data_IF_534087447048
#
_entry.id   IF_534087447048
#
_cell.length_a   1.000
_cell.length_b   1.000
_cell.length_c   1.000
_cell.angle_alpha   90.00
_cell.angle_beta   90.00
_cell.angle_gamma   90.00
#
_symmetry.space_group_name_H-M   'P 1'
#
loop_
_entity.id
_entity.type
_entity.pdbx_description
1 polymer ?
#
# COMPACT_ATOMS: atom_id res chain seq x y z
N UNK A 1 7.94 -27.57 -11.33
CA UNK A 1 6.86 -27.60 -10.25
C UNK A 1 7.77 -26.83 -9.32
N UNK A 2 7.50 -25.70 -9.09
CA UNK A 2 8.15 -25.02 -8.04
C UNK A 2 7.37 -25.62 -6.49
N UNK A 3 8.28 -26.07 -5.72
CA UNK A 3 7.36 -26.46 -4.42
C UNK A 3 7.06 -25.22 -3.49
N UNK A 4 6.13 -24.99 -3.10
CA UNK A 4 5.42 -23.78 -2.43
C UNK A 4 6.56 -23.74 -0.64
N UNK A 5 6.42 -22.63 -0.56
CA UNK A 5 7.26 -22.30 0.53
C UNK A 5 5.89 -22.00 1.37
N UNK A 6 5.88 -23.61 2.29
CA UNK A 6 5.21 -23.27 3.75
C UNK A 6 5.46 -21.66 4.57
N UNK A 7 3.90 -21.16 4.77
CA UNK A 7 4.08 -20.34 5.82
C UNK A 7 4.88 -20.32 7.04
N UNK A 8 5.49 -19.08 7.25
CA UNK A 8 6.57 -19.62 8.62
C UNK A 8 5.67 -19.41 9.91
N UNK A 9 6.11 -20.02 11.10
CA UNK A 9 5.84 -19.70 12.14
C UNK A 9 5.41 -18.30 12.85
N UNK A 10 6.06 -17.15 12.32
CA UNK A 10 6.29 -15.61 12.23
C UNK A 10 5.28 -15.11 11.70
N UNK A 11 4.84 -15.42 10.35
CA UNK A 11 3.56 -15.19 9.39
C UNK A 11 2.47 -15.73 10.31
N UNK A 12 2.22 -16.55 10.58
CA UNK A 12 1.25 -17.42 11.25
C UNK A 12 0.61 -16.64 11.94
N UNK A 13 1.72 -16.43 13.27
CA UNK A 13 1.74 -15.46 14.83
C UNK A 13 1.13 -13.86 14.48
N UNK A 14 1.81 -13.22 13.06
CA UNK A 14 1.18 -12.47 12.71
C UNK A 14 -0.12 -12.40 12.12
N UNK A 15 -0.88 -12.63 11.48
CA UNK A 15 -2.15 -13.07 11.48
C UNK A 15 -3.05 -13.72 11.99
N UNK A 16 -2.66 -14.44 12.87
CA UNK A 16 -3.85 -14.62 13.98
C UNK A 16 -3.85 -13.20 15.14
N UNK A 17 -2.34 -12.75 15.22
CA UNK A 17 -2.04 -11.34 16.09
C UNK A 17 -3.23 -10.44 15.52
N UNK A 18 -4.02 -10.10 14.26
CA UNK A 18 -4.57 -9.18 13.64
C UNK A 18 -5.95 -9.61 13.34
N UNK A 19 -6.55 -10.48 14.17
CA UNK A 19 -7.85 -11.12 14.22
C UNK A 19 -8.46 -10.67 15.51
N UNK A 20 -8.24 -9.14 15.63
CA UNK A 20 -9.35 -8.25 15.94
C UNK A 20 -10.88 -8.47 16.12
N UNK A 21 -11.36 -8.99 15.04
CA UNK A 21 -12.65 -8.99 15.39
C UNK A 21 -13.33 -10.18 16.37
N UNK A 22 -14.09 -10.08 17.34
CA UNK A 22 -14.38 -10.69 18.51
C UNK A 22 -14.82 -12.19 18.45
N UNK A 23 -16.17 -12.23 17.66
CA UNK A 23 -16.45 -13.52 16.96
C UNK A 23 -15.00 -14.76 16.24
N UNK A 24 -14.31 -14.39 15.58
CA UNK A 24 -13.31 -14.92 15.36
C UNK A 24 -12.44 -15.72 16.50
N UNK A 25 -12.82 -14.94 17.59
CA UNK A 25 -11.34 -15.32 18.82
C UNK A 25 -11.53 -17.35 18.98
N UNK A 26 -12.60 -17.81 18.81
CA UNK A 26 -12.57 -18.75 19.40
C UNK A 26 -12.26 -19.98 17.91
N UNK A 27 -12.47 -19.49 17.31
CA UNK A 27 -12.11 -19.77 15.59
C UNK A 27 -10.53 -20.27 15.13
N UNK A 28 -9.91 -19.22 16.19
CA UNK A 28 -8.29 -19.13 15.87
C UNK A 28 -7.47 -20.37 15.25
N UNK A 29 -7.66 -21.57 16.05
CA UNK A 29 -7.31 -22.77 15.87
C UNK A 29 -7.49 -23.28 14.37
N UNK A 30 -8.67 -23.28 14.28
CA UNK A 30 -9.28 -23.69 13.02
C UNK A 30 -8.62 -22.57 11.91
N UNK A 31 -8.48 -21.43 11.91
CA UNK A 31 -7.57 -20.61 11.44
C UNK A 31 -5.95 -21.26 11.18
N UNK A 32 -5.69 -20.80 12.24
CA UNK A 32 -4.68 -21.27 12.19
C UNK A 32 -3.68 -22.80 11.81
N UNK A 33 -4.78 -24.33 11.59
CA UNK A 33 -4.63 -24.97 10.64
C UNK A 33 -4.73 -25.09 9.17
N UNK A 34 -5.29 -24.10 8.78
CA UNK A 34 -5.56 -24.28 7.78
C UNK A 34 -4.57 -22.74 6.63
N UNK A 35 -3.91 -22.34 8.14
CA UNK A 35 -2.69 -21.57 7.86
C UNK A 35 -1.64 -22.53 7.13
N UNK A 36 -1.23 -23.74 8.64
CA UNK A 36 -0.76 -24.74 8.00
C UNK A 36 -0.73 -25.61 7.24
N UNK A 37 -2.14 -25.72 6.89
CA UNK A 37 -1.80 -26.72 5.68
C UNK A 37 -2.15 -26.35 4.20
N UNK A 38 -2.28 -24.48 4.14
CA UNK A 38 -2.09 -23.98 3.01
C UNK A 38 -0.97 -22.96 2.49
N UNK A 39 -0.80 -22.70 1.31
CA UNK A 39 0.14 -21.15 1.44
C UNK A 39 -0.57 -19.92 1.31
N UNK A 40 -0.51 -19.31 2.37
CA UNK A 40 -1.43 -17.67 2.73
C UNK A 40 -0.73 -16.68 1.41
N UNK A 41 0.49 -17.26 1.09
CA UNK A 41 0.49 -15.90 -0.12
C UNK A 41 0.28 -16.55 -1.54
N UNK A 42 -0.49 -17.95 -1.09
CA UNK A 42 -1.61 -18.49 -2.87
C UNK A 42 -2.35 -18.49 -3.13
N UNK A 43 -3.18 -18.05 -1.68
CA UNK A 43 -4.90 -18.20 -1.83
C UNK A 43 -5.44 -16.70 -1.70
N UNK A 44 -6.35 -17.16 -2.67
CA UNK A 44 -7.18 -16.21 -3.12
C UNK A 44 -8.72 -16.33 -2.92
N UNK A 45 -9.20 -15.34 -1.88
CA UNK A 45 -10.67 -15.65 -1.60
C UNK A 45 -11.97 -14.88 -2.28
N UNK A 46 -12.07 -15.70 -2.93
CA UNK A 46 -13.07 -15.71 -4.23
C UNK A 46 -14.44 -15.52 -3.55
N UNK A 47 -14.92 -13.89 -3.08
CA UNK A 47 -16.20 -13.60 -2.74
C UNK A 47 -17.70 -13.50 -3.99
N UNK A 48 -18.20 -14.50 -3.97
CA UNK A 48 -19.30 -14.46 -4.86
C UNK A 48 -20.92 -15.01 -4.88
N UNK A 49 -22.01 -15.02 -4.90
CA UNK A 49 -23.40 -15.60 -4.98
C UNK A 49 -22.85 -16.94 -5.23
N UNK A 50 -23.05 -17.94 -4.09
CA UNK A 50 -23.57 -19.22 -4.60
C UNK A 50 -25.11 -19.64 -5.17
N UNK A 51 -24.69 -19.81 -6.71
CA UNK A 51 -26.23 -20.33 -7.50
C UNK A 51 -25.69 -21.42 -8.51
N UNK A 52 -26.44 -22.07 -8.81
CA UNK A 52 -25.96 -22.62 -10.40
C UNK A 52 -25.54 -21.84 -10.99
N UNK A 53 -26.11 -21.17 -11.55
CA UNK A 53 -25.60 -20.79 -12.53
C UNK A 53 -24.42 -19.78 -12.67
N UNK A 54 -23.71 -19.37 -11.48
CA UNK A 54 -22.04 -18.80 -11.20
C UNK A 54 -21.46 -20.66 -11.06
N UNK A 55 -21.85 -21.27 -10.94
CA UNK A 55 -20.84 -22.27 -10.96
C UNK A 55 -20.16 -22.48 -12.22
N UNK A 56 -20.32 -22.40 -13.65
CA UNK A 56 -19.86 -21.85 -14.60
C UNK A 56 -18.25 -20.88 -14.14
N UNK A 57 -18.79 -19.69 -13.82
CA UNK A 57 -18.30 -18.36 -13.69
C UNK A 57 -17.15 -18.41 -12.52
N UNK A 58 -17.54 -19.16 -11.43
CA UNK A 58 -16.02 -19.80 -10.30
C UNK A 58 -15.61 -20.60 -10.82
N UNK A 59 -15.80 -21.68 -11.46
CA UNK A 59 -15.02 -22.01 -12.42
C UNK A 59 -13.90 -21.72 -13.21
N UNK A 60 -14.17 -21.15 -14.37
CA UNK A 60 -13.49 -20.25 -14.45
C UNK A 60 -12.43 -19.25 -14.19
N UNK A 61 -12.67 -18.61 -13.05
CA UNK A 61 -11.95 -17.91 -11.94
C UNK A 61 -11.09 -18.84 -11.45
N UNK A 62 -11.69 -19.99 -10.74
CA UNK A 62 -10.44 -20.73 -10.26
C UNK A 62 -9.15 -21.50 -10.86
N UNK A 63 -10.11 -21.64 -12.06
CA UNK A 63 -8.92 -22.32 -13.43
C UNK A 63 -7.90 -21.71 -13.58
N UNK A 64 -8.40 -19.99 -13.89
CA UNK A 64 -7.33 -19.00 -14.11
C UNK A 64 -6.66 -18.85 -13.14
N UNK A 65 -6.96 -18.65 -11.89
CA UNK A 65 -6.01 -18.88 -10.33
C UNK A 65 -5.28 -19.79 -10.85
N UNK A 66 -5.38 -21.12 -10.71
CA UNK A 66 -4.64 -22.44 -11.16
C UNK A 66 -3.73 -22.54 -11.86
N UNK A 67 -3.66 -21.71 -13.08
CA UNK A 67 -2.83 -21.81 -14.36
C UNK A 67 -1.36 -20.97 -13.98
N UNK A 68 -1.71 -19.62 -13.13
CA UNK A 68 -0.84 -18.70 -12.41
C UNK A 68 -0.40 -19.51 -10.79
N UNK A 69 -0.61 -20.34 -10.59
CA UNK A 69 -0.04 -20.76 -9.18
C UNK A 69 -0.61 -20.67 -8.21
N UNK A 70 -1.81 -19.69 -8.69
CA UNK A 70 -2.79 -18.94 -6.82
C UNK A 70 -3.49 -20.24 -6.67
N UNK A 71 -4.21 -19.90 -5.68
CA UNK A 71 -5.23 -21.65 -4.75
C UNK A 71 -6.73 -20.44 -4.57
N UNK A 72 -7.31 -20.82 -5.60
CA UNK A 72 -8.42 -19.94 -5.67
C UNK A 72 -9.87 -20.88 -4.28
N UNK A 73 -9.96 -19.98 -3.72
CA UNK A 73 -10.84 -20.25 -2.22
C UNK A 73 -11.92 -19.72 -2.19
N UNK A 74 -13.09 -20.24 -1.90
CA UNK A 74 -14.87 -20.26 -1.66
C UNK A 74 -15.23 -20.59 -0.21
N UNK A 75 -15.90 -19.89 0.42
CA UNK A 75 -16.32 -20.51 1.86
C UNK A 75 -17.10 -21.56 2.18
N UNK A 76 -17.69 -21.93 0.70
CA UNK A 76 -18.57 -22.92 0.46
C UNK A 76 -18.02 -23.78 0.22
N UNK A 77 -16.77 -24.10 -0.03
CA UNK A 77 -15.76 -25.14 -0.24
C UNK A 77 -15.40 -26.09 1.12
N UNK A 78 -15.69 -27.21 0.95
CA UNK A 78 -15.88 -28.08 1.93
C UNK A 78 -14.91 -28.59 2.49
N UNK A 79 -13.38 -28.30 2.26
CA UNK A 79 -12.32 -28.23 2.85
C UNK A 79 -11.82 -26.87 3.15
N UNK A 80 -12.97 -25.96 3.02
CA UNK A 80 -12.73 -24.43 3.65
C UNK A 80 -13.76 -24.52 4.90
N UNK A 81 -14.13 -25.48 5.31
CA UNK A 81 -15.16 -24.90 6.77
C UNK A 81 -14.57 -25.03 7.50
N UNK A 82 -14.16 -23.68 8.16
CA UNK A 82 -13.01 -23.02 9.03
C UNK A 82 -14.23 -23.30 10.77
N UNK A 83 -15.13 -22.30 10.40
CA UNK A 83 -16.54 -22.45 11.53
C UNK A 83 -17.52 -23.27 10.84
N UNK A 84 -18.56 -23.70 11.84
CA UNK A 84 -19.79 -24.39 11.43
C UNK A 84 -20.94 -23.13 11.10
N UNK A 85 -20.66 -21.99 11.76
CA UNK A 85 -21.45 -20.88 11.65
C UNK A 85 -21.40 -19.69 10.81
N UNK A 86 -21.74 -18.57 10.70
CA UNK A 86 -21.99 -17.16 8.87
C UNK A 86 -20.56 -17.07 9.13
N UNK A 87 -19.61 -16.72 10.10
CA UNK A 87 -18.35 -16.47 10.35
C UNK A 87 -17.48 -17.29 9.69
N UNK A 88 -17.75 -18.04 8.67
CA UNK A 88 -17.30 -18.88 8.11
C UNK A 88 -15.93 -18.16 6.72
N UNK A 89 -16.68 -17.66 6.36
CA UNK A 89 -16.40 -16.72 5.10
C UNK A 89 -15.38 -15.67 5.45
N UNK A 90 -15.63 -14.94 6.75
CA UNK A 90 -14.68 -14.24 7.57
C UNK A 90 -13.10 -14.76 7.84
N UNK A 91 -13.16 -16.30 8.76
CA UNK A 91 -12.36 -16.77 8.86
C UNK A 91 -11.69 -17.55 7.58
N UNK A 92 -11.85 -17.97 6.63
CA UNK A 92 -11.21 -17.98 5.32
C UNK A 92 -10.65 -16.57 4.53
N UNK A 93 -11.36 -15.63 4.83
CA UNK A 93 -10.11 -14.00 4.54
C UNK A 93 -8.85 -14.22 5.01
N UNK A 94 -8.85 -14.52 6.40
CA UNK A 94 -8.09 -14.35 7.10
C UNK A 94 -6.83 -15.45 6.57
N UNK A 95 -7.38 -16.03 5.74
CA UNK A 95 -6.68 -17.31 5.18
C UNK A 95 -5.72 -17.34 4.01
N UNK A 96 -6.34 -15.44 3.12
CA UNK A 96 -6.32 -15.65 1.93
C UNK A 96 -5.58 -14.37 1.97
N UNK A 97 -4.33 -13.91 0.99
CA UNK A 97 -3.69 -12.65 1.31
C UNK A 97 -4.28 -11.90 -0.15
N UNK A 98 -4.87 -12.43 -0.65
CA UNK A 98 -5.83 -11.52 -2.37
C UNK A 98 -7.37 -12.00 -1.80
N UNK A 99 -8.24 -11.16 -2.61
CA UNK A 99 -9.62 -11.20 -3.09
C UNK A 99 -9.98 -10.75 -4.41
N UNK A 100 -11.23 -11.60 -4.83
CA UNK A 100 -12.10 -11.36 -5.86
C UNK A 100 -12.90 -10.88 -5.40
N UNK A 101 -13.66 -9.84 -5.56
CA UNK A 101 -15.21 -9.81 -5.28
C UNK A 101 -15.94 -9.90 -6.46
N UNK A 102 -16.85 -10.50 -6.87
CA UNK A 102 -17.70 -10.65 -7.92
C UNK A 102 -18.96 -10.19 -7.49
N UNK A 103 -19.17 -9.20 -8.10
CA UNK A 103 -21.10 -8.69 -8.59
C UNK A 103 -21.54 -9.23 -9.45
N UNK A 104 -22.03 -10.29 -9.80
CA UNK A 104 -22.63 -10.92 -11.01
C UNK A 104 -24.11 -10.30 -11.22
N UNK A 105 -25.05 -10.80 -12.12
CA UNK A 105 -25.94 -10.36 -12.47
C UNK A 105 -27.51 -10.25 -11.29
N UNK A 106 -27.98 -9.21 -11.87
CA UNK A 106 -29.20 -9.03 -10.32
C UNK A 106 -30.28 -9.70 -10.69
N UNK A 107 -30.84 -10.11 -9.36
CA UNK A 107 -32.08 -10.86 -9.33
C UNK A 107 -33.23 -10.42 -9.28
N UNK A 108 -34.48 -10.75 -8.89
CA UNK A 108 -35.81 -10.22 -8.85
C UNK A 108 -35.53 -9.43 -7.49
N UNK A 109 -35.66 -8.30 -6.99
CA UNK A 109 -35.80 -7.86 -5.90
C UNK A 109 -34.23 -7.40 -5.35
N UNK A 110 -33.40 -7.73 -6.28
CA UNK A 110 -31.61 -7.95 -5.19
C UNK A 110 -30.91 -7.40 -6.32
N UNK A 111 -30.63 -6.08 -6.39
CA UNK A 111 -29.40 -5.51 -7.06
C UNK A 111 -28.01 -6.62 -6.97
N UNK A 112 -27.18 -6.80 -5.91
CA UNK A 112 -26.18 -7.49 -5.91
C UNK A 112 -26.33 -8.27 -4.22
N UNK A 113 -25.28 -9.26 -3.98
CA UNK A 113 -25.27 -9.90 -3.03
C UNK A 113 -24.42 -9.12 -1.75
N UNK A 114 -25.27 -9.00 -0.25
CA UNK A 114 -25.01 -8.57 0.43
C UNK A 114 -23.66 -8.70 0.79
N UNK A 115 -23.64 -10.28 0.72
CA UNK A 115 -22.66 -11.03 1.78
C UNK A 115 -21.32 -10.90 0.87
N UNK A 116 -21.33 -10.77 -0.57
CA UNK A 116 -20.25 -10.27 -0.99
C UNK A 116 -19.37 -8.46 -0.77
N UNK A 117 -20.41 -7.71 -0.17
CA UNK A 117 -20.33 -6.42 0.06
C UNK A 117 -19.45 -6.16 1.33
N UNK A 118 -20.22 -7.76 2.34
CA UNK A 118 -19.88 -7.49 3.78
C UNK A 118 -18.16 -8.56 3.92
N UNK A 119 -18.05 -9.45 2.97
CA UNK A 119 -16.57 -9.76 2.66
C UNK A 119 -15.41 -8.78 2.29
N UNK A 120 -16.15 -8.21 1.10
CA UNK A 120 -15.11 -6.94 1.04
C UNK A 120 -15.00 -6.34 1.57
N UNK A 121 -15.85 -5.68 2.20
CA UNK A 121 -15.22 -4.54 3.35
C UNK A 121 -13.67 -5.24 4.65
N UNK A 122 -14.35 -6.34 4.80
CA UNK A 122 -12.91 -7.38 5.57
C UNK A 122 -11.66 -7.24 4.72
N UNK A 123 -11.73 -7.49 3.31
CA UNK A 123 -10.67 -7.16 2.49
C UNK A 123 -10.29 -6.44 2.89
N UNK A 124 -10.99 -5.10 2.19
CA UNK A 124 -10.68 -3.58 2.61
C UNK A 124 -10.18 -3.12 4.07
N UNK A 125 -10.60 -3.71 4.96
CA UNK A 125 -10.27 -3.47 6.45
C UNK A 125 -8.71 -3.81 6.65
N UNK A 126 -8.74 -5.03 6.38
CA UNK A 126 -7.65 -5.80 6.04
C UNK A 126 -6.34 -5.16 4.95
N UNK A 127 -6.52 -3.90 4.49
CA UNK A 127 -5.46 -3.69 3.41
C UNK A 127 -4.78 -4.72 2.20
N UNK A 128 -5.60 -5.77 2.09
CA UNK A 128 -5.75 -7.03 1.18
C UNK A 128 -6.05 -6.41 -0.27
N UNK A 129 -5.05 -6.95 -1.41
CA UNK A 129 -5.05 -6.73 -2.62
C UNK A 129 -6.03 -7.61 -3.18
N UNK A 130 -7.18 -6.85 -3.94
CA UNK A 130 -8.60 -7.34 -4.28
C UNK A 130 -9.00 -7.02 -5.57
N UNK A 131 -9.42 -8.02 -6.48
CA UNK A 131 -9.97 -7.93 -8.20
C UNK A 131 -10.89 -7.40 -7.64
N UNK A 132 -12.07 -6.02 -8.26
CA UNK A 132 -13.59 -5.83 -8.02
C UNK A 132 -14.09 -5.84 -9.60
N UNK A 133 -14.95 -7.16 -9.89
CA UNK A 133 -15.31 -7.34 -11.19
C UNK A 133 -17.03 -7.53 -10.82
N UNK A 134 -17.56 -6.40 -11.93
CA UNK A 134 -19.25 -5.92 -11.57
C UNK A 134 -19.38 -6.12 -13.21
N UNK A 135 -20.74 -6.82 -12.75
CA UNK A 135 -21.61 -6.98 -14.35
C UNK A 135 -21.92 -5.90 -14.61
N UNK A 136 -22.21 -5.69 -16.20
CA UNK A 136 -22.94 -4.29 -16.69
C UNK A 136 -23.87 -3.87 -16.60
N UNK A 137 -25.27 -4.94 -16.05
CA UNK A 137 -25.93 -4.92 -15.81
C UNK A 137 -26.73 -3.81 -14.50
N UNK A 138 -25.47 -3.90 -13.23
CA UNK A 138 -25.69 -3.25 -12.51
C UNK A 138 -24.35 -1.64 -12.50
N UNK A 139 -23.67 -1.44 -12.99
CA UNK A 139 -22.92 -0.45 -12.66
C UNK A 139 -22.96 1.11 -13.06
N UNK A 140 -24.18 0.99 -13.27
CA UNK A 140 -25.70 2.13 -13.13
C UNK A 140 -26.18 2.09 -11.16
N UNK A 141 -25.42 0.70 -10.80
CA UNK A 141 -26.52 0.61 -9.69
C UNK A 141 -25.37 0.06 -8.79
N UNK A 142 -23.97 0.74 -8.57
CA UNK A 142 -23.18 -0.09 -7.92
C UNK A 142 -23.17 -0.14 -6.54
N UNK A 143 -23.02 -1.25 -5.44
CA UNK A 143 -23.04 -1.46 -4.20
C UNK A 143 -21.89 0.04 -3.32
N UNK A 144 -22.60 0.78 -2.88
CA UNK A 144 -21.75 2.05 -2.09
C UNK A 144 -20.94 2.58 -3.46
N UNK A 145 -20.08 3.64 -2.59
CA UNK A 145 -19.15 4.58 -3.49
C UNK A 145 -18.09 3.46 -3.89
N UNK A 146 -18.51 2.47 -4.44
CA UNK A 146 -17.05 1.66 -5.67
C UNK A 146 -16.35 2.43 -6.21
N UNK A 147 -17.10 3.81 -6.78
CA UNK A 147 -16.40 4.97 -7.54
C UNK A 147 -15.47 5.58 -7.21
N UNK A 148 -15.13 5.31 -6.11
CA UNK A 148 -13.27 5.48 -5.46
C UNK A 148 -12.76 4.77 -6.03
N UNK A 149 -13.07 3.14 -5.95
CA UNK A 149 -11.97 1.62 -6.76
C UNK A 149 -12.23 1.67 -7.95
N UNK A 150 -11.12 1.60 -8.00
CA UNK A 150 -10.78 0.96 -9.56
C UNK A 150 -11.31 -0.60 -9.70
N UNK A 151 -12.47 -0.52 -10.19
CA UNK A 151 -13.17 -2.04 -10.98
C UNK A 151 -13.03 -2.38 -11.92
N UNK A 152 -13.58 -3.59 -12.11
CA UNK A 152 -13.38 -3.70 -13.68
C UNK A 152 -14.90 -4.76 -14.09
N UNK A 153 -15.28 -3.90 -15.05
CA UNK A 153 -16.43 -4.67 -15.66
C UNK A 153 -16.45 -5.72 -16.82
N UNK A 154 -17.60 -6.83 -17.05
CA UNK A 154 -17.94 -7.45 -17.86
C UNK A 154 -19.34 -7.42 -18.51
N UNK A 155 -19.25 -8.00 -19.36
CA UNK A 155 -21.31 -8.20 -19.93
C UNK A 155 -20.57 -9.62 -20.46
N UNK A 156 -19.75 -10.11 -20.77
CA UNK A 156 -19.46 -12.06 -21.00
C UNK A 156 -18.29 -12.68 -20.32
N UNK A 157 -19.14 -13.87 -19.38
CA UNK A 157 -17.93 -14.91 -18.98
C UNK A 157 -17.40 -14.93 -19.38
N UNK A 158 -16.50 -15.14 -20.64
CA UNK A 158 -15.39 -15.39 -21.62
C UNK A 158 -14.45 -13.99 -20.92
N UNK A 159 -14.70 -12.72 -20.85
CA UNK A 159 -13.86 -11.82 -20.47
C UNK A 159 -13.31 -11.77 -19.08
N UNK A 160 -13.66 -12.61 -18.19
CA UNK A 160 -13.85 -12.55 -16.87
C UNK A 160 -12.57 -13.44 -16.68
N UNK A 161 -12.21 -14.70 -17.42
CA UNK A 161 -10.41 -14.76 -17.44
C UNK A 161 -9.37 -14.09 -17.79
N UNK A 162 -9.75 -13.43 -19.02
CA UNK A 162 -8.33 -12.33 -19.61
C UNK A 162 -8.41 -10.70 -18.09
N UNK A 163 -9.55 -10.93 -17.89
CA UNK A 163 -9.88 -9.73 -16.32
C UNK A 163 -8.97 -10.52 -15.12
N UNK A 164 -9.17 -11.60 -14.76
CA UNK A 164 -8.47 -12.68 -13.77
C UNK A 164 -6.89 -12.42 -14.23
N UNK A 165 -6.47 -12.93 -15.34
CA UNK A 165 -5.17 -12.95 -15.81
C UNK A 165 -4.34 -11.63 -15.46
N UNK A 166 -4.95 -10.61 -16.02
CA UNK A 166 -4.76 -9.21 -16.10
C UNK A 166 -4.38 -8.71 -15.01
N UNK A 167 -5.18 -8.81 -13.87
CA UNK A 167 -5.10 -8.60 -12.16
C UNK A 167 -3.59 -8.98 -11.93
N UNK A 168 -3.73 -10.87 -12.13
CA UNK A 168 -2.55 -11.26 -11.31
C UNK A 168 -0.92 -10.74 -12.04
N UNK A 169 -0.64 -10.35 -13.08
CA UNK A 169 0.18 -10.01 -13.88
C UNK A 169 0.12 -8.61 -13.19
N UNK A 170 -0.84 -7.81 -13.22
CA UNK A 170 -0.61 -6.06 -12.49
C UNK A 170 -0.26 -6.53 -10.74
N UNK A 171 -0.56 -7.50 -10.06
CA UNK A 171 -0.33 -7.87 -9.23
C UNK A 171 1.73 -8.51 -8.76
N UNK A 172 1.89 -9.01 -10.17
CA UNK A 172 3.30 -9.49 -10.31
C UNK A 172 4.03 -8.63 -10.59
N UNK A 173 3.21 -7.25 -11.23
CA UNK A 173 4.43 -6.09 -11.47
C UNK A 173 4.08 -5.41 -10.28
N UNK A 174 3.00 -4.90 -9.40
CA UNK A 174 3.28 -4.02 -8.58
C UNK A 174 4.15 -5.02 -7.23
N UNK A 175 4.22 -6.15 -7.49
CA UNK A 175 5.14 -7.28 -6.86
C UNK A 175 6.96 -6.79 -7.16
N UNK A 176 6.94 -7.22 -8.65
CA UNK A 176 8.17 -6.71 -9.01
C UNK A 176 8.43 -5.05 -8.64
N UNK A 177 7.77 -4.13 -8.41
CA UNK A 177 7.79 -2.46 -8.00
C UNK A 177 8.54 -2.93 -6.37
N UNK A 178 7.85 -3.73 -5.58
CA UNK A 178 7.65 -3.72 -4.15
C UNK A 178 8.86 -4.90 -3.75
N UNK A 179 9.14 -5.84 -4.23
CA UNK A 179 10.14 -6.95 -3.98
C UNK A 179 11.77 -7.01 -4.36
N UNK A 180 11.93 -5.93 -5.32
CA UNK A 180 13.48 -6.19 -6.04
C UNK A 180 14.39 -4.69 -5.71
N UNK A 181 13.85 -3.88 -5.07
CA UNK A 181 14.32 -2.54 -5.39
C UNK A 181 14.96 -2.52 -3.41
N UNK A 182 16.00 -2.55 -3.25
CA UNK A 182 16.75 -1.44 -2.32
C UNK A 182 16.06 -0.69 -1.64
N UNK A 183 15.31 -0.22 -0.72
CA UNK A 183 14.31 1.06 -0.46
C UNK A 183 15.33 1.70 -0.99
N UNK A 184 14.40 3.25 -1.91
CA UNK A 184 15.51 4.20 -2.34
C UNK A 184 16.41 5.13 -1.61
N UNK A 185 17.21 5.09 -1.55
CA UNK A 185 18.40 5.75 -0.68
C UNK A 185 18.48 7.53 -0.83
N UNK A 186 18.06 7.82 -0.29
CA UNK A 186 18.00 9.61 -0.05
C UNK A 186 19.04 9.99 0.81
N UNK A 187 18.84 11.38 0.82
CA UNK A 187 19.51 12.60 2.03
C UNK A 187 18.81 13.35 1.96
N UNK A 188 18.45 14.16 3.33
CA UNK A 188 17.30 14.64 3.49
C UNK A 188 18.33 16.48 4.33
N UNK A 189 18.11 17.47 4.16
CA UNK A 189 18.97 18.10 4.62
C UNK A 189 18.01 19.08 5.61
N UNK A 190 18.23 19.05 6.83
CA UNK A 190 18.08 19.86 7.71
C UNK A 190 18.91 21.64 7.43
N UNK A 191 18.64 22.39 6.67
CA UNK A 191 19.58 23.45 6.37
C UNK A 191 18.83 25.12 7.09
N UNK A 192 19.70 24.98 8.12
CA UNK A 192 19.93 26.25 8.41
C UNK A 192 20.52 27.32 7.92
N UNK A 193 19.60 28.43 8.36
CA UNK A 193 20.07 29.80 8.23
C UNK A 193 19.74 30.53 9.34
N UNK A 194 20.51 31.37 10.25
CA UNK A 194 19.89 31.96 11.54
C UNK A 194 19.08 31.27 12.23
N UNK A 195 17.66 31.92 12.42
CA UNK A 195 16.70 30.97 12.87
C UNK A 195 15.51 30.15 11.93
N UNK A 196 15.76 30.80 10.45
CA UNK A 196 15.58 29.48 9.79
C UNK A 196 15.63 28.53 9.16
N UNK A 197 14.71 27.51 8.93
CA UNK A 197 15.09 26.68 8.01
C UNK A 197 14.49 26.73 6.71
N UNK A 198 15.21 25.74 5.60
CA UNK A 198 14.86 25.97 4.25
C UNK A 198 13.70 24.89 4.03
N UNK A 199 12.40 25.19 3.68
CA UNK A 199 11.90 24.14 3.10
C UNK A 199 11.42 24.10 1.87
N UNK A 200 11.06 22.74 1.18
CA UNK A 200 10.60 22.94 0.00
C UNK A 200 9.21 22.46 -0.52
N UNK A 201 8.36 22.98 -1.61
CA UNK A 201 6.71 22.39 -1.40
C UNK A 201 6.92 21.98 -3.05
N UNK A 202 6.58 20.16 -3.24
CA UNK A 202 6.33 19.67 -4.34
C UNK A 202 5.46 20.06 -5.62
N UNK A 203 5.43 19.84 -6.71
CA UNK A 203 5.06 20.07 -7.96
C UNK A 203 3.73 19.18 -7.98
N UNK A 204 3.72 18.22 -8.19
CA UNK A 204 3.28 16.79 -8.01
C UNK A 204 2.64 16.35 -7.01
N UNK A 205 1.35 16.48 -6.15
CA UNK A 205 1.18 15.78 -5.47
C UNK A 205 1.26 13.90 -5.02
N UNK A 206 1.74 13.36 -4.66
CA UNK A 206 1.37 11.69 -4.56
C UNK A 206 1.05 11.99 -2.84
N UNK A 207 -0.66 12.09 -2.05
CA UNK A 207 -0.99 12.17 -0.45
C UNK A 207 -0.32 13.65 -0.18
N UNK A 208 -0.77 13.46 1.10
CA UNK A 208 -0.44 14.43 1.80
C UNK A 208 0.93 15.25 2.31
N UNK A 209 1.60 15.05 1.55
CA UNK A 209 3.35 15.49 1.71
C UNK A 209 3.21 16.78 0.79
N UNK A 210 2.87 17.68 0.95
CA UNK A 210 2.85 19.26 0.55
C UNK A 210 4.27 19.82 0.40
N UNK A 211 4.71 20.23 1.99
CA UNK A 211 5.94 20.55 2.51
C UNK A 211 6.91 19.19 3.02
N UNK A 212 8.45 20.15 2.44
CA UNK A 212 9.19 19.28 3.11
C UNK A 212 10.70 19.27 3.27
N UNK A 213 11.81 18.85 4.20
CA UNK A 213 13.04 19.60 3.67
C UNK A 213 13.76 19.25 2.64
N UNK A 214 14.62 20.16 2.14
CA UNK A 214 15.30 19.89 0.88
C UNK A 214 15.73 18.29 0.87
N UNK A 215 15.03 17.22 -0.18
CA UNK A 215 15.71 16.17 -0.45
C UNK A 215 15.83 15.51 -2.02
N UNK A 216 16.77 14.49 -1.68
CA UNK A 216 17.39 14.34 -3.21
C UNK A 216 17.93 12.74 -2.82
N UNK A 217 18.23 11.87 -4.79
CA UNK A 217 18.33 11.06 -3.92
C UNK A 217 19.52 10.91 -4.49
N UNK A 218 20.01 9.79 -3.52
CA UNK A 218 22.02 9.38 -3.54
C UNK A 218 21.71 8.44 -5.23
N UNK A 219 22.58 9.15 -5.44
CA UNK A 219 23.32 8.36 -6.86
C UNK A 219 24.17 7.41 -6.61
N UNK A 220 24.43 6.50 -7.69
CA UNK A 220 25.36 5.32 -7.87
C UNK A 220 26.80 6.11 -7.44
N UNK A 221 27.85 5.78 -6.65
CA UNK A 221 29.39 6.26 -6.89
C UNK A 221 29.13 7.90 -5.92
N UNK A 222 28.10 8.22 -5.46
CA UNK A 222 27.33 9.39 -4.49
C UNK A 222 27.50 9.12 -3.00
N UNK A 223 28.33 9.53 -2.31
CA UNK A 223 28.13 9.91 -0.63
C UNK A 223 26.95 10.51 0.27
N UNK A 224 26.31 10.12 0.49
CA UNK A 224 24.87 10.88 1.60
C UNK A 224 25.23 12.32 1.32
N UNK A 225 26.07 12.92 1.95
CA UNK A 225 26.75 14.06 2.20
C UNK A 225 26.59 14.65 0.76
N UNK A 226 27.42 14.38 -0.16
CA UNK A 226 27.62 14.87 -1.12
C UNK A 226 26.13 15.21 -2.00
N UNK A 227 25.62 14.02 -1.95
CA UNK A 227 24.07 14.01 -2.52
C UNK A 227 23.09 15.52 -2.14
N UNK A 228 22.96 15.43 -0.73
CA UNK A 228 22.18 16.67 -0.69
C UNK A 228 22.57 17.66 -0.74
N UNK A 229 24.32 18.00 -0.58
CA UNK A 229 24.60 19.13 -1.14
C UNK A 229 24.40 19.72 -2.59
N UNK A 230 24.45 18.70 -3.28
CA UNK A 230 23.99 18.95 -4.91
C UNK A 230 22.54 18.99 -4.88
N UNK A 231 21.67 18.34 -4.93
CA UNK A 231 20.62 18.22 -4.79
C UNK A 231 19.80 19.44 -4.35
N UNK A 232 20.67 20.31 -3.32
CA UNK A 232 19.93 21.23 -2.58
C UNK A 232 20.27 23.08 -3.09
N UNK A 233 21.62 22.33 -4.50
CA UNK A 233 22.01 23.25 -5.44
C UNK A 233 21.05 23.42 -6.56
N UNK A 234 20.61 22.39 -6.90
CA UNK A 234 20.28 22.27 -8.16
C UNK A 234 18.93 22.65 -8.19
N UNK A 235 18.22 22.24 -7.45
CA UNK A 235 16.48 22.42 -6.97
C UNK A 235 16.67 24.04 -6.55
N UNK A 236 17.11 24.68 -5.73
CA UNK A 236 16.91 25.45 -5.00
C UNK A 236 17.73 26.89 -5.34
N UNK A 237 18.72 26.54 -5.62
CA UNK A 237 19.95 27.75 -5.81
C UNK A 237 20.52 27.75 -4.37
N UNK A 238 20.37 27.36 -3.90
CA UNK A 238 21.30 27.23 -1.90
C UNK A 238 22.08 26.56 -2.14
N UNK A 239 23.04 27.13 -1.49
CA UNK A 239 24.59 26.19 -1.54
C UNK A 239 24.50 26.23 0.04
N UNK A 240 24.75 24.94 -0.25
CA UNK A 240 25.15 23.96 1.81
C UNK A 240 26.36 23.89 2.18
N UNK A 241 26.83 23.56 3.28
CA UNK A 241 27.77 22.91 3.67
C UNK A 241 26.85 21.32 4.83
N UNK A 242 27.13 20.26 4.69
CA UNK A 242 26.63 18.93 5.24
C UNK A 242 26.91 18.86 6.35
N UNK A 243 27.07 19.38 7.75
CA UNK A 243 28.08 18.95 8.38
C UNK A 243 28.37 17.69 9.51
N UNK A 244 27.22 17.16 9.57
CA UNK A 244 26.98 16.32 10.55
C UNK A 244 25.83 15.51 10.23
N UNK A 245 25.51 14.03 10.11
CA UNK A 245 24.45 13.04 9.97
C UNK A 245 23.76 12.71 11.81
N UNK A 246 22.81 13.34 11.59
CA UNK A 246 21.73 13.54 12.87
C UNK A 246 21.17 11.66 12.70
N UNK A 247 21.23 11.21 11.69
CA UNK A 247 20.82 9.42 11.82
C UNK A 247 20.30 9.09 10.04
N UNK A 248 19.67 8.03 10.78
CA UNK A 248 19.20 7.38 9.08
C UNK A 248 17.91 6.11 9.55
N UNK A 249 17.19 6.03 8.82
CA UNK A 249 15.77 5.67 9.18
C UNK A 249 15.20 5.00 7.62
N UNK A 250 14.18 4.00 7.64
CA UNK A 250 13.27 4.04 6.97
C UNK A 250 12.62 4.86 7.25
N UNK A 251 11.66 5.74 6.13
CA UNK A 251 10.90 6.71 6.24
C UNK A 251 9.38 6.21 5.89
N UNK A 252 8.73 6.30 7.71
CA UNK A 252 7.03 5.51 7.49
C UNK A 252 6.15 5.96 6.62
N UNK A 253 6.17 7.02 6.00
CA UNK A 253 5.35 7.69 4.81
C UNK A 253 5.59 7.05 3.71
N UNK A 254 6.94 6.96 3.54
CA UNK A 254 7.52 7.18 1.66
C UNK A 254 8.05 5.88 1.50
N UNK A 255 8.61 4.51 2.69
CA UNK A 255 9.13 3.93 2.27
C UNK A 255 10.83 4.02 1.78
N UNK A 256 10.91 4.98 1.70
CA UNK A 256 12.14 5.64 1.55
C UNK A 256 13.28 5.50 2.70
N UNK A 257 14.99 5.34 2.38
CA UNK A 257 15.74 4.85 3.18
C UNK A 257 16.86 6.54 3.40
N UNK A 258 15.99 7.01 4.66
CA UNK A 258 16.68 8.28 4.38
C UNK A 258 17.47 8.38 5.36
N UNK A 259 18.91 9.28 4.86
CA UNK A 259 20.18 9.79 5.54
C UNK A 259 19.89 11.29 5.85
N UNK A 260 19.53 11.51 7.77
CA UNK A 260 19.08 12.91 7.39
C UNK A 260 20.42 13.85 7.87
N UNK A 261 21.05 15.31 7.75
CA UNK A 261 21.96 15.81 7.43
C UNK A 261 21.63 17.07 8.33
N UNK A 262 22.20 17.84 9.58
CA UNK A 262 22.18 19.49 9.42
C UNK A 262 23.45 19.47 8.54
N UNK A 263 22.72 21.01 8.30
CA UNK A 263 23.24 21.72 7.02
C UNK A 263 23.59 23.14 7.47
N UNK A 264 24.79 23.57 7.40
CA UNK A 264 25.26 25.36 7.41
C UNK A 264 24.88 25.67 5.83
N UNK A 265 23.63 27.14 5.77
CA UNK A 265 23.79 27.97 4.79
C UNK A 265 25.07 28.81 4.53
N UNK A 266 25.84 28.29 3.29
CA UNK A 266 26.81 29.15 2.71
C UNK A 266 26.45 30.15 1.83
N UNK A 267 25.81 30.18 0.85
CA UNK A 267 25.47 30.90 -0.05
C UNK A 267 24.28 31.27 -0.85
N UNK A 268 23.84 31.80 -1.81
CA UNK A 268 22.67 31.66 -2.94
C UNK A 268 21.27 32.09 -2.15
N UNK A 269 20.82 32.71 -3.12
CA UNK A 269 19.58 32.86 -3.21
C UNK A 269 18.47 32.02 -3.65
N UNK A 270 17.38 31.85 -3.03
CA UNK A 270 16.07 30.80 -3.30
C UNK A 270 15.53 31.56 -4.72
N UNK A 271 15.85 30.48 -5.81
CA UNK A 271 15.42 30.03 -7.11
C UNK A 271 15.10 29.12 -7.49
N UNK A 272 14.01 28.69 -7.99
CA UNK A 272 13.68 27.24 -8.18
C UNK A 272 14.03 27.01 -9.96
N UNK A 273 15.09 26.29 -9.37
CA UNK A 273 15.94 25.70 -10.50
C UNK A 273 15.37 24.79 -11.41
N UNK A 274 14.28 23.44 -10.80
CA UNK A 274 13.82 22.61 -11.39
C UNK A 274 12.39 22.81 -11.53
N UNK A 275 11.33 23.20 -12.11
CA UNK A 275 10.37 23.33 -12.05
C UNK A 275 9.35 23.03 -12.16
N UNK A 276 9.82 21.61 -12.66
CA UNK A 276 9.28 20.47 -13.11
C UNK A 276 9.07 19.70 -11.82
N UNK A 277 9.76 19.72 -10.92
CA UNK A 277 9.70 18.66 -9.63
C UNK A 277 9.20 19.79 -8.62
N UNK A 278 9.91 20.70 -8.53
CA UNK A 278 9.55 21.93 -7.09
C UNK A 278 8.32 22.90 -7.66
N UNK A 279 7.25 23.38 -7.09
CA UNK A 279 6.45 24.33 -6.63
C UNK A 279 7.09 25.68 -6.27
N UNK A 280 7.48 25.86 -5.17
CA UNK A 280 7.96 26.49 -4.18
C UNK A 280 9.21 26.46 -3.34
N UNK A 281 9.67 27.23 -2.73
CA UNK A 281 10.72 27.16 -1.47
C UNK A 281 10.72 28.40 -0.70
N UNK A 282 11.19 28.19 0.63
CA UNK A 282 11.03 29.23 1.38
C UNK A 282 11.83 29.27 3.01
N UNK A 283 12.43 30.00 3.22
CA UNK A 283 13.08 29.82 4.90
C UNK A 283 11.71 29.85 5.44
N UNK A 284 11.38 29.65 6.67
CA UNK A 284 10.46 29.42 7.69
C UNK A 284 11.08 29.47 8.94
N UNK A 285 10.52 29.91 10.00
CA UNK A 285 10.87 29.23 11.45
C UNK A 285 10.58 27.94 12.19
N UNK A 286 11.30 27.29 12.93
CA UNK A 286 11.20 25.98 13.44
C UNK A 286 9.66 26.20 14.00
N UNK A 287 8.81 26.70 14.62
CA UNK A 287 7.03 26.25 14.25
C UNK A 287 6.79 26.34 12.87
N UNK A 288 6.70 27.08 11.68
CA UNK A 288 6.25 27.12 10.91
C UNK A 288 6.69 25.65 9.84
N UNK A 289 7.76 25.30 10.51
CA UNK A 289 8.35 24.16 9.47
C UNK A 289 7.67 23.24 10.60
N UNK A 290 7.11 22.81 11.78
CA UNK A 290 6.40 21.90 12.34
C UNK A 290 5.22 22.05 11.79
N UNK A 291 4.41 23.31 11.41
CA UNK A 291 3.49 23.22 10.80
C UNK A 291 2.98 22.89 9.82
N UNK A 292 4.30 23.42 8.34
CA UNK A 292 4.00 23.25 7.34
C UNK A 292 4.24 21.76 7.12
N UNK A 293 5.00 20.85 7.61
CA UNK A 293 5.71 19.42 7.34
C UNK A 293 4.47 18.72 8.17
N UNK A 294 3.89 18.15 7.45
CA UNK A 294 2.98 17.27 7.90
C UNK A 294 3.80 15.82 7.77
N UNK A 295 4.07 15.15 7.18
CA UNK A 295 4.73 13.83 7.43
C UNK A 295 5.22 13.70 8.97
N UNK A 296 5.45 12.37 9.28
CA UNK A 296 6.38 11.88 9.96
C UNK A 296 7.42 12.94 10.75
N UNK A 297 7.81 13.24 11.63
CA UNK A 297 9.03 14.11 11.28
C UNK A 297 10.23 13.37 12.62
N UNK A 298 11.40 12.93 11.98
CA UNK A 298 12.48 12.34 12.41
C UNK A 298 12.51 12.51 14.05
N UNK A 299 12.59 12.00 15.22
CA UNK A 299 12.78 12.56 16.41
C UNK A 299 13.83 13.43 16.90
N UNK A 300 15.28 13.37 16.36
CA UNK A 300 16.07 14.16 16.24
C UNK A 300 15.83 15.63 15.54
N UNK A 301 14.95 15.58 14.58
CA UNK A 301 14.34 16.65 14.16
C UNK A 301 13.91 17.68 14.36
N UNK A 302 12.93 17.14 15.13
CA UNK A 302 11.91 17.55 15.89
C UNK A 302 12.42 17.86 17.35
N UNK A 303 13.59 16.99 17.98
CA UNK A 303 14.34 18.13 19.06
C UNK A 303 14.93 19.12 18.50
N UNK A 304 15.78 19.17 17.64
CA UNK A 304 16.24 20.09 16.96
C UNK A 304 15.20 21.55 16.84
N UNK A 305 14.36 21.29 16.00
CA UNK A 305 12.97 22.17 16.03
C UNK A 305 12.60 22.99 17.38
N UNK A 306 12.61 21.73 18.31
CA UNK A 306 12.03 22.50 19.43
C UNK A 306 13.33 23.32 20.21
N UNK A 307 14.21 22.99 20.18
CA UNK A 307 15.33 23.79 20.79
C UNK A 307 15.90 25.05 20.43
N UNK A 308 15.56 24.93 18.54
CA UNK A 308 15.68 26.36 17.76
C UNK A 308 15.43 27.64 18.78
N UNK A 309 15.67 28.75 18.73
CA UNK A 309 15.32 29.65 19.71
C UNK A 309 14.54 30.77 18.36
N UNK A 310 13.68 31.32 19.23
CA UNK A 310 12.71 31.77 18.43
C UNK A 310 13.71 33.14 17.75
#
# INVERSE_FOLDING_TARGET
>A
MQKGRMNTKSQIKQILGNINYKPLISYRDGIKQKLMETEYARNVFLMMKFRDENKKISDVILRALKKKGLNGVRADMKEWSITDDTYNSIAVSYCCKYGIALFDEPEKGQLYNPNVCYELGFIHADDKPCLIIINNQILKKKPFDLISRIHKSYSDRLQIEDLVIDWIQELGLKKKLKTNQKPLKVSVGIVQRNNCFLITQRKQTQGSLEWSFPTGIIKPHETPRSAIERECYDETNIKIKAKYEMGRRLHPDTNVFAHYYFCDYTDGKIRIRQPHELKKAKWVTAQEAKRLITSNLYQPVKQLLNHAKK
#
